data_IF_296316353415
#
_entry.id   IF_296316353415
#
_cell.length_a   1.000
_cell.length_b   1.000
_cell.length_c   1.000
_cell.angle_alpha   90.00
_cell.angle_beta   90.00
_cell.angle_gamma   90.00
#
_symmetry.space_group_name_H-M   'P 1'
#
loop_
_entity.id
_entity.type
_entity.pdbx_description
1 polymer ?
#
# COMPACT_ATOMS: atom_id res chain seq x y z
N UNK A 1 -3.13 -7.60 8.52
CA UNK A 1 -2.61 -6.50 9.00
C UNK A 1 -2.01 -6.01 10.13
N UNK A 2 -0.81 -5.57 10.11
CA UNK A 2 -0.78 -5.14 11.36
C UNK A 2 -1.40 -4.30 11.91
N UNK A 3 -1.71 -4.73 13.91
CA UNK A 3 -2.71 -3.73 14.51
C UNK A 3 -2.11 -2.43 15.00
N UNK A 4 -0.97 -2.13 14.44
CA UNK A 4 -0.68 -0.46 14.78
C UNK A 4 -0.94 0.11 13.41
N UNK A 5 -2.11 -0.11 12.52
CA UNK A 5 -2.02 0.82 11.35
C UNK A 5 -2.78 1.85 12.04
N UNK A 6 -3.04 3.47 11.72
CA UNK A 6 -3.87 3.88 11.73
C UNK A 6 -5.35 3.74 10.67
N UNK A 7 -6.39 4.44 11.06
CA UNK A 7 -7.33 4.08 10.34
C UNK A 7 -7.51 4.37 8.99
N UNK A 8 -7.62 5.63 8.61
CA UNK A 8 -7.02 6.14 7.26
C UNK A 8 -6.19 4.70 6.59
N UNK A 9 -5.28 4.44 7.25
CA UNK A 9 -4.64 3.22 6.38
C UNK A 9 -5.46 1.89 5.85
N UNK A 10 -6.11 2.23 7.24
CA UNK A 10 -6.70 0.72 7.00
C UNK A 10 -7.67 0.72 6.05
N UNK A 11 -8.69 2.30 5.69
CA UNK A 11 -9.85 1.93 4.76
C UNK A 11 -9.05 2.14 3.31
N UNK A 12 -7.68 3.26 3.15
CA UNK A 12 -6.87 3.55 2.43
C UNK A 12 -6.46 1.79 1.84
N UNK A 13 -6.33 0.50 2.54
CA UNK A 13 -5.86 -0.36 1.86
C UNK A 13 -7.04 -1.21 1.41
N UNK A 14 -8.40 -1.13 2.01
CA UNK A 14 -9.90 -1.81 1.39
C UNK A 14 -10.01 -0.65 0.00
N UNK A 15 -9.67 0.71 -0.20
CA UNK A 15 -9.38 0.76 -1.58
C UNK A 15 -8.97 0.10 -2.68
N UNK A 16 -7.03 -0.18 -2.30
CA UNK A 16 -6.20 -1.32 -2.81
C UNK A 16 -7.20 -2.65 -3.17
N UNK A 17 -7.59 -3.03 -2.33
CA UNK A 17 -8.44 -4.45 -2.48
C UNK A 17 -9.44 -4.47 -3.02
N UNK A 18 -10.04 -3.22 -3.23
CA UNK A 18 -11.46 -3.42 -3.98
C UNK A 18 -11.14 -3.11 -5.48
N UNK A 19 -10.02 -2.49 -5.87
CA UNK A 19 -9.52 -2.04 -7.28
C UNK A 19 -9.42 -2.95 -8.04
N UNK A 20 -9.77 -2.95 -9.20
CA UNK A 20 -9.26 -4.09 -10.36
C UNK A 20 -8.32 -3.33 -11.43
N UNK A 21 -8.26 -1.89 -10.97
CA UNK A 21 -7.93 -1.34 -12.37
C UNK A 21 -6.19 -0.96 -11.77
N UNK A 22 -5.18 -1.48 -12.45
CA UNK A 22 -3.62 -1.59 -12.21
C UNK A 22 -2.95 0.00 -12.18
N UNK A 23 -3.58 0.49 -12.87
CA UNK A 23 -2.93 2.22 -12.51
C UNK A 23 -3.38 2.89 -10.92
N UNK A 24 -4.32 2.51 -10.68
CA UNK A 24 -5.38 2.99 -10.00
C UNK A 24 -5.00 2.22 -8.64
N UNK A 25 -4.58 1.24 -8.90
CA UNK A 25 -3.98 0.33 -7.63
C UNK A 25 -2.61 0.98 -7.03
N UNK A 26 -1.78 1.12 -8.08
CA UNK A 26 -0.28 1.55 -7.92
C UNK A 26 -0.49 2.85 -7.04
N UNK A 27 -1.37 4.17 -7.68
CA UNK A 27 -1.59 5.74 -6.88
C UNK A 27 -2.45 5.16 -5.47
N UNK A 28 -2.96 4.11 -4.86
CA UNK A 28 -3.62 4.08 -4.01
C UNK A 28 -2.43 2.75 -2.82
N UNK A 29 -1.72 2.28 -3.44
CA UNK A 29 -0.54 1.59 -3.08
C UNK A 29 0.28 3.10 -2.71
N UNK A 30 0.60 3.77 -3.18
CA UNK A 30 1.34 5.28 -3.07
C UNK A 30 0.69 6.06 -1.67
N UNK A 31 -0.24 6.10 -1.94
CA UNK A 31 -1.12 6.85 -0.77
C UNK A 31 -0.85 6.16 0.62
N UNK A 32 -1.49 4.74 0.72
CA UNK A 32 -1.93 4.11 1.56
C UNK A 32 0.08 3.72 2.12
N UNK A 33 0.81 3.94 1.05
CA UNK A 33 2.27 3.58 1.98
C UNK A 33 2.67 4.86 2.81
N UNK A 34 1.92 6.50 2.32
CA UNK A 34 2.44 7.51 2.97
C UNK A 34 1.44 7.53 4.41
N UNK A 35 0.63 6.70 4.49
CA UNK A 35 -0.26 6.40 5.85
C UNK A 35 0.17 6.83 6.60
N UNK A 36 0.80 5.18 6.96
CA UNK A 36 1.93 3.88 7.01
C UNK A 36 2.75 4.76 7.97
N UNK A 37 2.57 4.70 9.35
CA UNK A 37 3.87 5.41 10.55
C UNK A 37 4.88 4.17 10.17
N UNK A 38 6.35 4.79 9.90
CA UNK A 38 7.16 4.42 9.67
C UNK A 38 8.15 4.01 10.79
N UNK A 39 8.23 2.86 12.01
CA UNK A 39 8.42 2.14 12.81
C UNK A 39 8.61 0.87 12.50
N UNK A 40 9.40 0.35 13.74
CA UNK A 40 10.01 -1.18 13.31
C UNK A 40 8.20 -2.11 13.38
N UNK A 41 7.08 -1.76 14.19
CA UNK A 41 5.95 -2.17 13.37
C UNK A 41 5.41 -2.86 12.76
N UNK A 42 5.65 -1.58 11.35
CA UNK A 42 5.43 -1.49 10.29
C UNK A 42 6.31 -1.39 9.39
N UNK A 43 7.61 -2.04 9.43
CA UNK A 43 8.88 -1.92 8.57
C UNK A 43 8.38 -3.15 7.34
N UNK A 44 8.25 -4.05 8.39
CA UNK A 44 7.55 -5.70 6.79
C UNK A 44 6.42 -5.14 6.18
N UNK A 45 5.34 -4.74 6.28
CA UNK A 45 4.76 -3.85 5.28
C UNK A 45 5.01 -2.85 4.55
N UNK A 46 5.64 -2.32 4.67
CA UNK A 46 6.40 -0.98 4.17
C UNK A 46 7.85 -1.69 2.98
N UNK A 47 7.88 -2.69 3.47
CA UNK A 47 8.63 -3.46 2.49
C UNK A 47 7.88 -3.96 1.20
N UNK A 48 6.81 -4.75 1.43
CA UNK A 48 6.19 -5.36 1.14
C UNK A 48 5.59 -4.79 -0.05
N UNK A 49 4.80 -3.58 -0.06
CA UNK A 49 4.28 -2.82 -0.02
C UNK A 49 5.09 -2.19 -1.23
N UNK A 50 6.12 -1.18 -1.29
CA UNK A 50 7.01 -0.98 -2.22
C UNK A 50 7.68 -2.16 -2.96
N UNK A 51 7.85 -3.23 -2.53
CA UNK A 51 7.68 -4.16 -3.56
C UNK A 51 6.57 -4.24 -4.54
N UNK A 52 5.52 -4.81 -3.92
CA UNK A 52 4.39 -4.52 -4.83
C UNK A 52 4.13 -3.55 -5.69
N UNK A 53 4.28 -2.12 -5.43
CA UNK A 53 4.59 -1.20 -6.09
C UNK A 53 5.36 -0.88 -7.50
N UNK A 54 6.39 -1.58 -6.98
CA UNK A 54 8.00 -1.73 -7.98
C UNK A 54 7.26 -2.74 -9.37
N UNK A 55 6.93 -3.84 -8.50
CA UNK A 55 6.30 -4.84 -9.71
C UNK A 55 5.26 -4.29 -10.69
N UNK A 56 4.34 -3.83 -9.84
CA UNK A 56 3.18 -2.94 -10.46
C UNK A 56 3.90 -2.60 -12.08
N UNK A 57 4.91 -0.81 -11.54
CA UNK A 57 5.02 -0.34 -12.42
C UNK A 57 5.65 -0.99 -13.48
N UNK A 58 6.51 -1.82 -13.38
CA UNK A 58 7.01 -2.92 -14.55
C UNK A 58 5.68 -3.86 -15.37
N UNK A 59 4.47 -3.85 -14.95
CA UNK A 59 3.24 -4.40 -15.41
C UNK A 59 2.64 -3.12 -16.42
N UNK A 60 2.88 -2.32 -15.91
CA UNK A 60 2.14 -1.10 -16.39
C UNK A 60 3.26 0.09 -17.83
N UNK A 61 4.52 -0.64 -17.42
CA UNK A 61 5.08 -0.11 -18.92
C UNK A 61 5.34 -1.16 -19.62
#
# INVERSE_FOLDING_TARGET
>A
MPTNLPPEAKNKWEEVEATKNPREKLRLLEEFLSLVPKHKGTAKLCVNVKKQIKDLQKEIE
#
